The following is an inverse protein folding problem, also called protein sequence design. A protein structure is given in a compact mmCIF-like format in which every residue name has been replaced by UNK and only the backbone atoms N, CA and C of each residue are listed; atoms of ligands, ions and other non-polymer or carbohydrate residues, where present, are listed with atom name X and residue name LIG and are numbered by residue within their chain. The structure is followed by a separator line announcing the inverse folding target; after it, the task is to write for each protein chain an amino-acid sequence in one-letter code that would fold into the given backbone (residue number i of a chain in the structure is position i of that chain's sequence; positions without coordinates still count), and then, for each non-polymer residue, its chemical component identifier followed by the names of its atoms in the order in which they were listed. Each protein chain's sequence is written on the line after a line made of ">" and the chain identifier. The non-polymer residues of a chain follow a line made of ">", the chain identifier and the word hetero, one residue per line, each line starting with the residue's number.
data_IF_338941101575
#
_entry.id   IF_338941101575
#
_cell.length_a   1.000
_cell.length_b   1.000
_cell.length_c   1.000
_cell.angle_alpha   90.00
_cell.angle_beta   90.00
_cell.angle_gamma   90.00
#
_symmetry.space_group_name_H-M   'P 1'
#
loop_
_entity.id
_entity.type
_entity.pdbx_description
1 polymer ?
#
# COMPACT_ATOMS: atom_id res chain seq x y z
N UNK A 1 1.88 8.95 -0.86
CA UNK A 1 1.02 7.76 -1.66
C UNK A 1 2.23 7.23 -2.61
N UNK A 2 2.41 5.73 -2.64
CA UNK A 2 3.25 5.21 -3.48
C UNK A 2 2.49 4.37 -4.78
N UNK A 3 2.48 4.20 -5.99
CA UNK A 3 1.98 3.48 -6.86
C UNK A 3 2.95 2.72 -8.01
N UNK A 4 2.74 1.48 -7.56
CA UNK A 4 4.24 0.45 -8.73
C UNK A 4 3.69 -0.42 -9.48
N UNK A 5 3.70 0.26 -11.27
CA UNK A 5 2.93 -0.83 -11.89
C UNK A 5 3.42 -1.87 -12.46
N UNK A 6 5.15 -1.93 -11.48
CA UNK A 6 5.40 -3.18 -12.03
C UNK A 6 6.64 -3.16 -10.99
N UNK A 7 6.57 -4.15 -9.76
CA UNK A 7 7.62 -4.28 -8.42
C UNK A 7 8.74 -4.57 -9.30
N UNK A 8 8.82 -5.40 -10.25
CA UNK A 8 10.69 -5.66 -10.45
C UNK A 8 11.08 -4.77 -11.00
N UNK A 9 10.69 -3.62 -11.98
CA UNK A 9 10.84 -2.85 -12.31
C UNK A 9 11.49 -1.52 -11.59
N UNK A 10 11.05 -1.16 -10.37
CA UNK A 10 10.97 -0.40 -9.41
C UNK A 10 12.39 -1.29 -8.39
N UNK A 11 13.19 -0.07 -8.57
CA UNK A 11 14.71 -0.27 -7.89
C UNK A 11 14.24 -0.08 -6.34
N UNK A 12 13.23 0.24 -5.88
CA UNK A 12 13.17 0.08 -4.38
C UNK A 12 12.91 -1.20 -4.06
N UNK A 13 12.18 -1.86 -4.99
CA UNK A 13 11.67 -3.32 -4.64
C UNK A 13 12.54 -4.38 -4.02
N UNK A 14 12.73 -5.43 -3.18
CA UNK A 14 13.62 -6.53 -2.99
C UNK A 14 12.70 -7.42 -3.37
N UNK A 15 13.43 -8.71 -4.06
CA UNK A 15 12.83 -9.35 -5.41
C UNK A 15 13.01 -10.69 -3.79
N UNK A 16 14.01 -10.98 -2.90
CA UNK A 16 14.17 -11.75 -1.90
C UNK A 16 13.11 -12.04 -1.64
N UNK A 17 12.15 -10.90 -1.11
CA UNK A 17 10.74 -11.22 -0.33
C UNK A 17 9.89 -12.31 -1.14
N UNK A 18 10.02 -12.44 -2.32
CA UNK A 18 9.16 -13.53 -2.95
C UNK A 18 9.70 -15.06 -2.94
N UNK A 19 10.93 -15.14 -2.64
CA UNK A 19 11.90 -16.35 -3.11
C UNK A 19 11.43 -17.67 -2.25
N UNK A 20 11.04 -18.89 -2.64
CA UNK A 20 10.41 -19.77 -1.86
C UNK A 20 9.10 -19.67 -1.48
N UNK A 21 8.05 -18.41 -1.87
CA UNK A 21 7.07 -18.72 -1.27
C UNK A 21 5.82 -18.86 -2.31
N UNK A 22 6.29 -18.79 -3.52
CA UNK A 22 5.08 -19.08 -4.58
C UNK A 22 4.16 -18.13 -4.83
N UNK A 23 4.55 -16.90 -3.73
CA UNK A 23 3.73 -15.43 -4.57
C UNK A 23 4.90 -14.67 -5.59
N UNK A 24 3.99 -13.83 -6.19
CA UNK A 24 4.93 -12.93 -6.89
C UNK A 24 4.08 -11.31 -6.83
N UNK A 25 4.77 -10.09 -6.49
CA UNK A 25 4.61 -9.30 -6.15
C UNK A 25 4.33 -8.52 -7.70
N UNK A 26 3.48 -7.84 -8.59
CA UNK A 26 2.99 -7.52 -9.46
C UNK A 26 2.83 -6.00 -9.44
N UNK A 27 1.98 -5.48 -8.83
CA UNK A 27 1.18 -4.18 -8.80
C UNK A 27 1.67 -3.85 -7.49
N UNK A 28 2.04 -2.72 -6.96
CA UNK A 28 1.92 -2.75 -5.09
C UNK A 28 1.58 -0.84 -5.56
N UNK A 29 0.28 -1.02 -4.54
CA UNK A 29 0.08 0.59 -3.66
C UNK A 29 0.22 0.60 -2.39
N UNK A 30 1.09 1.61 -2.24
CA UNK A 30 1.33 1.82 -0.61
C UNK A 30 0.93 3.46 -0.35
N UNK A 31 0.28 3.63 1.20
CA UNK A 31 -0.89 4.63 1.48
C UNK A 31 -0.20 4.75 3.18
N UNK A 32 0.15 6.08 3.47
CA UNK A 32 0.52 5.73 4.31
C UNK A 32 -0.81 6.75 5.53
N UNK A 33 -0.82 5.87 6.64
CA UNK A 33 -1.64 6.09 7.52
C UNK A 33 -1.04 7.21 8.53
N UNK A 34 -2.05 8.27 8.65
CA UNK A 34 -1.64 9.19 9.76
C UNK A 34 -2.92 9.60 10.67
N UNK A 35 -2.02 9.63 12.25
CA UNK A 35 -3.09 10.32 13.07
C UNK A 35 -3.63 11.28 12.75
N UNK A 36 -4.09 12.30 13.62
CA UNK A 36 -4.76 13.24 13.84
C UNK A 36 -3.47 14.88 13.79
N UNK A 37 -2.18 14.45 14.60
CA UNK A 37 -1.13 15.11 14.35
C UNK A 37 -0.70 15.04 13.19
N UNK A 38 -0.79 14.29 12.12
CA UNK A 38 -0.69 14.04 10.69
C UNK A 38 0.51 13.40 11.17
N UNK A 39 1.11 12.96 11.75
CA UNK A 39 2.36 11.75 12.14
C UNK A 39 2.03 10.25 11.30
N UNK A 40 2.67 10.00 10.29
CA UNK A 40 2.75 8.62 9.99
C UNK A 40 2.59 7.83 11.00
N UNK A 41 1.71 6.62 11.47
CA UNK A 41 2.25 5.69 12.47
C UNK A 41 1.91 4.28 11.64
N UNK A 42 1.91 4.05 10.56
CA UNK A 42 1.90 3.03 9.45
C UNK A 42 1.47 3.56 8.24
N UNK A 43 1.67 2.03 7.93
CA UNK A 43 1.37 2.04 6.25
C UNK A 43 0.60 0.77 5.83
N UNK A 44 -0.08 0.95 4.65
CA UNK A 44 -1.37 0.23 3.71
C UNK A 44 -0.55 -0.13 2.63
N UNK A 45 -0.32 -1.18 2.39
CA UNK A 45 -0.14 -2.20 1.18
C UNK A 45 -0.92 -2.76 0.74
N UNK A 46 -1.64 -2.40 -0.74
CA UNK A 46 -2.22 -3.51 -1.19
C UNK A 46 -1.25 -4.07 -2.43
N UNK A 47 -1.53 -5.39 -2.40
CA UNK A 47 -0.32 -5.93 -3.58
C UNK A 47 -1.48 -6.78 -4.47
N UNK A 48 -0.52 -6.82 -5.78
CA UNK A 48 -1.47 -7.63 -6.77
C UNK A 48 -3.15 -7.19 -7.06
N UNK A 49 -3.05 -6.03 -7.61
CA UNK A 49 -4.69 -6.31 -8.14
C UNK A 49 -5.17 -6.74 -9.31
N UNK A 50 -6.81 -7.31 -9.40
CA UNK A 50 -7.15 -8.49 -9.79
C UNK A 50 -6.81 -8.14 -11.43
N UNK A 51 -7.21 -9.06 -12.27
CA UNK A 51 -6.92 -9.50 -13.67
C UNK A 51 -5.68 -8.73 -14.19
N UNK A 52 -4.38 -8.98 -13.11
CA UNK A 52 -3.33 -8.24 -13.74
C UNK A 52 -3.48 -6.81 -13.92
N UNK A 53 -4.60 -5.95 -13.84
CA UNK A 53 -4.19 -4.42 -13.89
C UNK A 53 -4.04 -3.87 -12.91
N UNK A 54 -3.34 -2.22 -13.49
CA UNK A 54 -2.57 -1.46 -12.52
C UNK A 54 -3.76 -0.56 -11.31
N UNK A 55 -3.41 -0.05 -10.20
CA UNK A 55 -3.94 0.56 -9.46
C UNK A 55 -4.13 1.97 -9.87
N UNK A 56 -5.46 2.62 -10.28
CA UNK A 56 -6.34 3.77 -10.50
C UNK A 56 -6.14 4.11 -9.57
N UNK A 57 -6.33 6.04 -10.16
CA UNK A 57 -6.50 7.08 -9.21
C UNK A 57 -7.59 6.72 -8.65
N UNK A 58 -8.61 6.28 -8.86
CA UNK A 58 -9.46 5.51 -7.75
C UNK A 58 -9.60 4.44 -6.65
N UNK A 59 -8.65 3.90 -7.21
CA UNK A 59 -7.92 3.31 -6.14
C UNK A 59 -7.37 3.72 -4.79
N UNK A 60 -6.65 4.56 -5.83
CA UNK A 60 -5.74 5.65 -4.11
C UNK A 60 -6.44 6.21 -3.89
N UNK A 61 -7.43 7.17 -4.37
CA UNK A 61 -8.74 7.87 -3.53
C UNK A 61 -9.46 7.11 -2.50
N UNK A 62 -10.00 5.67 -3.06
CA UNK A 62 -10.52 4.64 -1.58
C UNK A 62 -9.58 4.20 -0.83
N UNK A 63 -8.44 4.11 -1.03
CA UNK A 63 -7.16 3.63 0.23
C UNK A 63 -7.07 5.00 1.07
N UNK A 64 -7.02 6.23 0.16
CA UNK A 64 -6.49 7.14 1.11
C UNK A 64 -7.90 7.41 2.28
N UNK A 65 -9.19 7.51 1.62
CA UNK A 65 -10.31 7.29 2.19
C UNK A 65 -10.27 6.35 3.64
N UNK A 66 -9.74 4.99 3.56
CA UNK A 66 -9.80 4.25 4.39
C UNK A 66 -8.04 4.33 5.63
N UNK A 67 -7.15 4.78 4.62
CA UNK A 67 -6.18 5.34 5.61
C UNK A 67 -6.36 6.27 6.73
N UNK A 68 -7.48 7.09 6.13
CA UNK A 68 -7.54 8.36 7.46
C UNK A 68 -8.92 7.49 8.43
N UNK A 69 -9.52 6.56 8.27
CA UNK A 69 -10.19 6.28 9.44
C UNK A 69 -9.72 5.16 9.87
N UNK A 70 -8.41 4.35 9.76
CA UNK A 70 -7.69 3.74 10.24
C UNK A 70 -7.02 4.80 11.32
N UNK A 71 -5.87 5.42 11.00
CA UNK A 71 -5.50 6.58 11.29
C UNK A 71 -6.25 7.03 12.90
N UNK A 72 -7.65 7.46 12.68
CA UNK A 72 -8.21 7.92 13.84
C UNK A 72 -8.59 6.66 14.93
N UNK A 73 -8.81 5.30 13.79
CA UNK A 73 -8.79 4.28 15.16
C UNK A 73 -7.77 3.71 15.80
N UNK A 74 -6.66 3.88 15.36
CA UNK A 74 -5.42 3.08 15.77
C UNK A 74 -4.70 4.30 17.15
N UNK A 75 -5.04 5.44 16.73
CA UNK A 75 -5.06 6.78 18.02
C UNK A 75 -5.75 6.97 19.00
N UNK A 76 -6.96 5.95 18.72
CA UNK A 76 -7.59 6.22 20.24
C UNK A 76 -7.78 4.51 20.63
N UNK A 77 -6.74 3.36 20.39
CA UNK A 77 -6.19 2.17 21.08
C UNK A 77 -5.34 2.38 22.37
N UNK A 78 -5.41 3.60 23.13
CA UNK A 78 -4.92 3.51 24.47
C UNK A 78 -5.53 3.52 25.40
#
# INVERSE_FOLDING_TARGET
>A
TVSIPNAYDDPRFDPSVDEGTGFHHKTILCMPIKNSSGQIIGVIQLVNKFDDLIFTKNDENFVEAFAIFCGMGIHNTH
#
